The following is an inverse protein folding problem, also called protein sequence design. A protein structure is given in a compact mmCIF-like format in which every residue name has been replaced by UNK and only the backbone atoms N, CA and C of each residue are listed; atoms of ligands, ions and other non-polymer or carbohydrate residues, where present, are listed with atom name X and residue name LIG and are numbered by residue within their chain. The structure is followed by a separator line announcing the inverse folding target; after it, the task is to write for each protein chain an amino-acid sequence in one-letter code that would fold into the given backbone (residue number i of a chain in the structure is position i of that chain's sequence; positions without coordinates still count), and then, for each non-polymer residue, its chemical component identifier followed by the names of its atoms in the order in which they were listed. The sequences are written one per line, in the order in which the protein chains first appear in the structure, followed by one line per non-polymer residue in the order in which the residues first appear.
data_IF_870323205765
#
_entry.id   IF_870323205765
#
_cell.length_a   1.000
_cell.length_b   1.000
_cell.length_c   1.000
_cell.angle_alpha   90.00
_cell.angle_beta   90.00
_cell.angle_gamma   90.00
#
_symmetry.space_group_name_H-M   'P 1'
#
loop_
_entity.id
_entity.type
_entity.pdbx_description
1 polymer ?
#
# COMPACT_ATOMS: atom_id res chain seq x y z
N UNK A 1 -9.80 0.95 -32.69
CA UNK A 1 -10.15 2.18 -31.02
C UNK A 1 -9.23 3.14 -31.00
N UNK A 2 -9.51 4.10 -30.19
CA UNK A 2 -8.70 5.79 -30.38
C UNK A 2 -7.44 5.54 -30.08
N UNK A 3 -6.14 5.71 -30.23
CA UNK A 3 -5.06 5.62 -30.06
C UNK A 3 -4.33 6.40 -29.19
N UNK A 4 -3.68 6.85 -28.46
CA UNK A 4 -3.36 7.70 -27.54
C UNK A 4 -1.59 8.10 -27.57
N UNK A 5 -0.86 8.74 -27.79
CA UNK A 5 0.51 8.64 -27.64
C UNK A 5 1.18 9.93 -26.62
N UNK A 6 1.67 9.58 -26.09
CA UNK A 6 2.68 10.52 -24.92
C UNK A 6 3.49 10.41 -25.51
N UNK A 7 4.00 11.56 -26.14
CA UNK A 7 5.05 11.81 -26.93
C UNK A 7 6.37 12.80 -26.68
N UNK A 8 7.49 12.59 -26.92
CA UNK A 8 8.74 13.57 -26.92
C UNK A 8 9.11 13.44 -24.75
N UNK A 9 8.59 12.89 -24.04
CA UNK A 9 9.12 12.89 -22.60
C UNK A 9 10.14 11.95 -22.71
N UNK A 10 10.44 11.86 -21.02
CA UNK A 10 11.05 10.81 -20.48
C UNK A 10 10.43 10.04 -20.36
N UNK A 11 11.34 8.52 -20.27
CA UNK A 11 10.06 7.20 -19.98
C UNK A 11 10.97 6.32 -19.32
N UNK A 12 10.17 6.50 -18.09
CA UNK A 12 11.02 5.11 -16.76
C UNK A 12 9.45 4.06 -16.73
N UNK A 13 10.13 3.14 -17.64
CA UNK A 13 9.13 1.98 -17.68
C UNK A 13 9.10 1.10 -16.57
N UNK A 14 9.44 1.27 -15.63
CA UNK A 14 9.08 0.55 -14.49
C UNK A 14 10.40 -0.73 -14.15
N UNK A 15 11.39 -0.86 -15.13
CA UNK A 15 12.22 -2.10 -15.02
C UNK A 15 13.21 -2.07 -14.14
N UNK A 16 13.55 -0.67 -13.60
CA UNK A 16 14.63 -0.05 -12.84
C UNK A 16 15.60 -0.05 -13.49
N UNK A 17 15.88 0.49 -14.78
CA UNK A 17 17.20 0.63 -15.65
C UNK A 17 17.12 2.16 -16.18
N UNK A 18 16.32 2.78 -14.98
CA UNK A 18 16.27 4.01 -15.29
C UNK A 18 15.43 5.27 -16.46
N UNK A 19 15.15 6.48 -16.68
CA UNK A 19 14.89 7.17 -17.93
C UNK A 19 15.65 6.63 -19.33
N UNK A 20 14.70 6.62 -19.94
CA UNK A 20 14.80 6.87 -21.73
C UNK A 20 14.08 8.21 -22.26
N UNK A 21 15.24 8.57 -23.30
CA UNK A 21 13.62 9.50 -24.31
C UNK A 21 12.32 8.81 -25.49
N UNK A 22 11.66 8.86 -25.09
CA UNK A 22 10.35 7.98 -25.88
C UNK A 22 9.12 8.51 -25.65
N UNK A 23 8.60 7.58 -26.43
CA UNK A 23 7.36 7.86 -26.49
C UNK A 23 6.11 6.82 -26.46
N UNK A 24 5.28 6.42 -25.56
CA UNK A 24 4.41 5.42 -24.61
C UNK A 24 3.00 5.86 -25.57
N UNK A 25 2.50 4.69 -26.07
CA UNK A 25 1.02 4.50 -26.98
C UNK A 25 0.28 3.74 -25.99
N UNK A 26 -0.79 4.16 -25.94
CA UNK A 26 -2.21 3.41 -25.52
C UNK A 26 -2.87 2.75 -26.28
N UNK A 27 -3.99 1.94 -26.42
CA UNK A 27 -5.02 1.67 -27.08
C UNK A 27 -6.30 1.19 -25.96
N UNK A 28 -7.83 1.40 -25.89
CA UNK A 28 -7.94 1.09 -24.90
C UNK A 28 -8.05 0.93 -23.29
N UNK A 29 -7.49 0.27 -22.47
CA UNK A 29 -6.88 -0.28 -21.68
C UNK A 29 -5.60 -1.03 -21.69
N UNK A 30 -5.06 -0.64 -22.93
CA UNK A 30 -3.21 -1.66 -22.78
C UNK A 30 -2.37 0.01 -23.39
N UNK A 31 -1.07 -0.20 -23.19
CA UNK A 31 0.32 -0.16 -23.45
C UNK A 31 0.64 -1.03 -25.04
N UNK A 32 0.31 -0.68 -25.82
CA UNK A 32 0.83 -1.15 -27.22
C UNK A 32 1.81 -1.35 -27.77
N UNK A 33 2.91 0.15 -26.92
CA UNK A 33 3.38 -0.04 -27.59
C UNK A 33 4.70 0.97 -26.78
N UNK A 34 5.71 1.02 -26.46
CA UNK A 34 7.05 1.95 -25.93
C UNK A 34 7.98 2.05 -26.91
N UNK A 35 8.19 3.71 -27.18
CA UNK A 35 9.35 3.46 -28.41
C UNK A 35 10.48 4.47 -28.31
N UNK A 36 11.88 4.34 -27.88
CA UNK A 36 12.67 5.15 -27.64
C UNK A 36 13.08 6.17 -28.82
N UNK A 37 12.99 7.38 -28.34
CA UNK A 37 12.98 8.66 -29.36
C UNK A 37 11.83 8.97 -29.78
N UNK A 38 11.95 10.47 -30.65
CA UNK A 38 10.72 10.73 -30.94
C UNK A 38 10.26 10.47 -32.31
N UNK A 39 8.79 9.83 -32.68
CA UNK A 39 7.87 9.50 -33.82
C UNK A 39 6.76 10.98 -34.07
N UNK A 40 6.84 10.51 -35.60
CA UNK A 40 5.57 10.87 -36.40
C UNK A 40 4.47 10.19 -36.14
N UNK A 41 3.27 10.68 -35.87
CA UNK A 41 1.95 9.80 -36.17
C UNK A 41 0.99 9.94 -36.59
N UNK A 42 0.71 9.33 -37.08
CA UNK A 42 -1.05 9.51 -38.17
C UNK A 42 -2.22 10.52 -37.91
N UNK A 43 -3.01 10.30 -38.22
CA UNK A 43 -3.99 12.00 -37.77
C UNK A 43 -5.04 11.57 -37.19
N UNK A 44 -5.11 9.73 -36.76
CA UNK A 44 -6.14 9.33 -36.36
C UNK A 44 -5.39 9.20 -34.84
N UNK A 45 -3.94 9.66 -34.46
CA UNK A 45 -4.21 8.87 -33.75
C UNK A 45 -3.80 10.47 -32.18
N UNK A 46 -4.21 10.41 -31.59
CA UNK A 46 -4.03 11.11 -30.31
C UNK A 46 -2.78 11.91 -29.62
N UNK A 47 -2.52 12.68 -30.11
CA UNK A 47 -0.68 13.38 -28.96
C UNK A 47 -0.90 13.82 -28.31
N UNK A 48 -0.67 13.42 -27.20
CA UNK A 48 -0.24 14.22 -26.04
C UNK A 48 1.39 14.43 -25.91
N UNK A 49 1.78 15.88 -26.49
CA UNK A 49 2.78 16.49 -26.16
C UNK A 49 3.37 16.42 -24.52
N UNK A 50 4.95 15.63 -24.42
CA UNK A 50 4.82 15.43 -23.08
C UNK A 50 5.82 15.94 -22.68
N UNK A 51 6.64 16.53 -23.90
CA UNK A 51 8.30 17.35 -23.60
C UNK A 51 8.27 17.85 -22.41
N UNK A 52 9.63 17.28 -21.83
CA UNK A 52 9.82 18.14 -20.87
C UNK A 52 9.42 17.56 -19.27
N UNK A 53 8.66 16.46 -19.56
CA UNK A 53 8.06 15.62 -18.46
C UNK A 53 8.44 14.29 -18.41
N UNK A 54 8.27 13.57 -17.49
CA UNK A 54 8.71 11.62 -17.54
C UNK A 54 7.35 11.14 -17.27
N UNK A 55 6.96 9.98 -18.17
CA UNK A 55 5.67 9.38 -18.31
C UNK A 55 6.49 7.66 -17.45
N UNK A 56 5.77 7.25 -16.41
CA UNK A 56 6.01 6.44 -16.15
C UNK A 56 4.39 5.67 -15.13
N UNK A 57 5.11 4.22 -14.81
CA UNK A 57 3.28 3.49 -14.26
C UNK A 57 3.15 3.78 -13.08
N UNK A 58 1.85 3.91 -13.54
CA UNK A 58 0.98 4.51 -12.01
C UNK A 58 1.26 3.83 -10.49
N UNK A 59 1.52 4.46 -9.65
CA UNK A 59 2.00 3.89 -8.36
C UNK A 59 0.84 2.69 -7.75
N UNK A 60 1.57 2.26 -6.95
CA UNK A 60 0.84 1.24 -5.99
C UNK A 60 1.00 1.10 -4.94
N UNK A 61 -0.16 1.33 -4.14
CA UNK A 61 -0.26 1.45 -2.77
C UNK A 61 -0.40 -0.04 -1.83
N UNK A 62 0.79 -0.32 -1.03
CA UNK A 62 0.58 -1.15 -0.80
C UNK A 62 0.25 -1.80 0.81
N UNK A 63 0.14 -0.68 1.36
CA UNK A 63 -0.25 -0.39 3.32
C UNK A 63 -0.89 0.90 3.57
N UNK A 64 -1.91 0.81 3.12
CA UNK A 64 -2.78 1.75 3.70
C UNK A 64 -4.47 1.72 4.55
N UNK A 65 -4.68 2.23 4.87
CA UNK A 65 -5.98 1.57 5.66
C UNK A 65 -7.45 3.01 5.31
N UNK A 66 -8.08 2.28 3.53
CA UNK A 66 -9.08 3.10 3.06
C UNK A 66 -9.99 3.64 4.31
N UNK A 67 -10.54 2.45 5.01
CA UNK A 67 -11.82 2.75 5.97
C UNK A 67 -11.27 3.51 6.99
N UNK A 68 -10.06 4.13 7.41
CA UNK A 68 -9.35 4.84 8.41
C UNK A 68 -9.93 6.92 8.40
N UNK A 69 -10.54 7.23 8.99
CA UNK A 69 -10.82 8.83 9.09
C UNK A 69 -10.43 9.44 8.31
N UNK A 70 -8.70 9.62 8.10
CA UNK A 70 -7.87 10.46 8.38
C UNK A 70 -7.34 10.63 6.72
N UNK A 71 -7.72 11.38 5.90
CA UNK A 71 -6.80 11.83 4.55
C UNK A 71 -6.86 13.27 4.24
N UNK A 72 -6.00 13.36 3.46
CA UNK A 72 -5.39 15.13 2.32
C UNK A 72 -6.74 16.19 3.00
N UNK A 73 -7.01 16.93 3.43
CA UNK A 73 -8.18 18.01 3.77
C UNK A 73 -9.67 17.75 4.37
N UNK A 74 -9.08 16.36 5.04
CA UNK A 74 -10.07 15.66 5.92
C UNK A 74 -9.36 14.67 7.26
N UNK A 75 -8.91 15.76 7.86
CA UNK A 75 -8.27 14.78 8.93
C UNK A 75 -9.32 15.11 10.20
N UNK A 76 -9.31 13.77 10.82
CA UNK A 76 -10.12 13.52 12.24
C UNK A 76 -8.59 13.42 13.43
N UNK A 77 -9.01 14.18 14.25
CA UNK A 77 -7.61 14.54 15.15
C UNK A 77 -8.51 13.67 16.79
N UNK A 78 -9.74 12.94 16.71
CA UNK A 78 -10.28 12.45 17.70
C UNK A 78 -9.54 10.75 17.39
N UNK A 79 -9.43 11.10 16.23
CA UNK A 79 -8.30 9.10 15.75
C UNK A 79 -7.08 9.40 15.93
N UNK A 80 -7.02 9.43 17.42
CA UNK A 80 -5.20 9.61 17.12
C UNK A 80 -4.95 8.34 18.58
N UNK A 81 -4.21 7.34 18.46
CA UNK A 81 -4.02 6.62 18.72
C UNK A 81 -3.49 6.50 20.11
N UNK A 82 -2.15 6.95 20.46
CA UNK A 82 -1.78 6.59 21.88
C UNK A 82 -2.34 7.52 23.15
N UNK A 83 -3.41 8.25 22.19
CA UNK A 83 -4.36 9.10 23.33
C UNK A 83 -5.55 8.15 24.07
N UNK A 84 -6.28 7.69 22.50
CA UNK A 84 -7.30 6.60 23.11
C UNK A 84 -7.79 6.19 21.82
N UNK A 85 -7.30 5.00 22.21
CA UNK A 85 -7.28 3.53 21.05
C UNK A 85 -8.72 3.12 21.56
N UNK A 86 -9.91 3.67 22.31
CA UNK A 86 -11.25 3.53 21.74
C UNK A 86 -12.12 3.70 20.50
N UNK A 87 -10.76 4.22 19.40
CA UNK A 87 -11.66 4.75 18.30
C UNK A 87 -11.79 3.25 17.38
N UNK A 88 -10.99 2.42 17.70
CA UNK A 88 -10.85 1.24 17.26
C UNK A 88 -12.50 0.78 17.24
N UNK A 89 -13.02 0.65 18.37
CA UNK A 89 -14.25 0.03 19.21
C UNK A 89 -15.42 1.60 18.61
N UNK A 90 -15.39 3.00 17.93
CA UNK A 90 -16.51 3.34 17.61
C UNK A 90 -17.14 3.13 16.67
N UNK A 91 -18.06 2.14 16.84
CA UNK A 91 -18.84 1.93 15.53
C UNK A 91 -19.36 2.96 14.97
N UNK A 92 -19.13 3.34 13.55
CA UNK A 92 -20.20 3.96 13.01
C UNK A 92 -20.59 3.08 11.83
N UNK A 93 -21.92 3.47 11.87
CA UNK A 93 -22.70 2.78 11.03
C UNK A 93 -21.78 2.67 9.16
N UNK A 94 -22.34 1.25 8.84
CA UNK A 94 -21.76 1.10 7.34
C UNK A 94 -22.37 2.26 6.61
N UNK A 95 -23.10 2.72 6.46
CA UNK A 95 -23.41 4.12 5.51
C UNK A 95 -22.08 4.65 5.25
N UNK A 96 -21.83 5.45 6.57
CA UNK A 96 -20.77 6.47 7.20
C UNK A 96 -19.68 5.74 6.76
N UNK A 97 -19.28 5.12 7.09
CA UNK A 97 -17.64 4.40 6.55
C UNK A 97 -17.73 4.03 5.05
N UNK A 98 -18.61 3.42 4.12
CA UNK A 98 -18.67 3.67 3.22
C UNK A 98 -18.34 5.04 2.45
N UNK A 99 -19.12 6.07 2.61
CA UNK A 99 -18.92 7.50 2.46
C UNK A 99 -16.99 7.75 2.61
N UNK A 100 -17.12 7.62 3.57
CA UNK A 100 -15.46 8.38 3.98
C UNK A 100 -14.30 7.14 3.06
N UNK A 101 -14.48 5.76 3.02
CA UNK A 101 -13.40 4.52 2.04
C UNK A 101 -13.57 4.83 0.64
N UNK A 102 -15.35 5.83 0.04
CA UNK A 102 -15.08 6.04 -1.19
C UNK A 102 -14.41 7.39 -1.19
N UNK A 103 -14.92 8.25 -0.61
CA UNK A 103 -13.58 9.67 -0.67
C UNK A 103 -12.33 9.29 -0.52
N UNK A 104 -11.86 8.63 0.37
CA UNK A 104 -10.23 8.21 0.99
C UNK A 104 -9.83 6.98 -0.59
N UNK A 105 -10.23 6.75 -0.87
CA UNK A 105 -10.00 5.87 -2.22
C UNK A 105 -9.54 6.98 -3.21
N UNK A 106 -10.54 7.86 -4.23
CA UNK A 106 -10.79 9.22 -4.70
C UNK A 106 -9.17 10.20 -4.40
N UNK A 107 -9.08 10.17 -3.22
CA UNK A 107 -7.79 10.82 -2.83
C UNK A 107 -6.35 10.25 -2.91
N UNK A 108 -6.86 9.09 -2.71
CA UNK A 108 -5.71 7.99 -3.11
C UNK A 108 -5.24 8.28 -4.72
N UNK A 109 -5.77 8.16 -4.89
CA UNK A 109 -5.90 8.04 -6.98
C UNK A 109 -5.80 9.62 -7.35
N UNK A 110 -5.97 10.69 -6.63
CA UNK A 110 -5.66 11.87 -7.21
C UNK A 110 -3.94 12.01 -6.58
N UNK A 111 -3.56 11.26 -5.81
CA UNK A 111 -2.48 11.41 -5.30
C UNK A 111 -1.46 10.14 -6.56
N UNK A 112 -1.82 10.18 -7.26
CA UNK A 112 -1.32 9.42 -8.56
C UNK A 112 -0.96 7.70 -8.38
N UNK A 113 -2.03 7.58 -7.20
CA UNK A 113 -1.76 6.22 -6.79
C UNK A 113 -3.26 5.31 -7.65
N UNK A 114 -2.80 4.35 -8.82
CA UNK A 114 -3.59 3.87 -9.82
C UNK A 114 -4.03 2.24 -9.42
N UNK A 115 -3.40 1.86 -8.00
CA UNK A 115 -3.78 0.53 -7.36
C UNK A 115 -3.56 0.64 -6.12
N UNK A 116 -4.44 -0.48 -5.11
CA UNK A 116 -4.06 -0.32 -3.71
C UNK A 116 -4.41 -1.85 -3.17
N UNK A 117 -3.57 -1.94 -2.73
CA UNK A 117 -3.42 -3.36 -1.87
C UNK A 117 -3.87 -2.97 -0.39
N UNK A 118 -4.84 -3.24 0.24
CA UNK A 118 -5.27 -2.68 1.37
C UNK A 118 -4.87 -3.33 2.55
N UNK A 119 -4.25 -2.17 3.63
CA UNK A 119 -3.62 -3.22 5.08
C UNK A 119 -4.35 -3.90 6.00
N UNK A 120 -5.79 -3.60 5.57
CA UNK A 120 -7.11 -3.91 6.69
C UNK A 120 -7.97 -3.01 6.62
N UNK A 121 -9.62 -3.32 7.11
CA UNK A 121 -10.80 -2.19 7.31
C UNK A 121 -10.54 -2.26 8.97
N UNK A 122 -11.21 -0.74 8.99
CA UNK A 122 -11.52 -0.87 10.15
C UNK A 122 -12.69 -1.91 11.33
N UNK A 123 -13.57 -1.97 10.65
CA UNK A 123 -14.79 -3.01 11.37
C UNK A 123 -15.25 -3.80 10.47
N UNK A 124 -15.08 -4.96 10.92
CA UNK A 124 -15.43 -6.36 10.21
C UNK A 124 -16.68 -6.44 9.30
N UNK A 125 -16.79 -5.01 8.32
CA UNK A 125 -18.26 -4.81 7.44
C UNK A 125 -17.25 -4.75 6.24
N UNK A 126 -18.45 -5.22 4.92
CA UNK A 126 -17.98 -5.74 3.86
C UNK A 126 -17.41 -4.20 3.20
N UNK A 127 -17.27 -3.24 3.28
CA UNK A 127 -16.80 -1.67 2.89
C UNK A 127 -16.16 -2.35 2.00
N UNK A 128 -15.43 -2.42 1.95
CA UNK A 128 -13.51 -1.94 0.95
C UNK A 128 -14.51 -3.26 -0.14
N UNK A 129 -15.34 -4.32 -0.18
CA UNK A 129 -15.67 -4.82 -0.95
C UNK A 129 -16.61 -4.47 -2.03
N UNK A 130 -17.54 -3.73 -1.15
CA UNK A 130 -18.17 -3.04 -2.00
C UNK A 130 -17.57 -1.43 -2.67
N UNK A 131 -17.14 -0.83 -2.11
CA UNK A 131 -16.03 0.05 -2.40
C UNK A 131 -15.28 -0.51 -4.18
N UNK A 132 -14.45 -1.52 -3.72
CA UNK A 132 -13.69 -2.14 -5.34
C UNK A 132 -14.72 -2.27 -6.20
N UNK A 133 -16.16 -2.74 -5.28
CA UNK A 133 -16.40 -3.30 -6.81
C UNK A 133 -17.27 -1.81 -7.71
N UNK A 134 -17.85 -0.91 -6.75
CA UNK A 134 -18.08 0.52 -7.49
C UNK A 134 -16.61 0.87 -8.10
N UNK A 135 -15.77 1.04 -7.96
CA UNK A 135 -14.51 1.76 -8.55
C UNK A 135 -14.57 0.66 -9.93
N UNK A 136 -14.56 -1.12 -10.00
CA UNK A 136 -14.28 -1.70 -10.47
C UNK A 136 -15.71 -1.24 -12.03
N UNK A 137 -16.93 -1.03 -11.19
CA UNK A 137 -17.78 -1.13 -12.17
C UNK A 137 -17.85 0.52 -12.77
N UNK A 138 -16.50 1.19 -12.52
CA UNK A 138 -16.76 2.79 -13.01
C UNK A 138 -17.46 4.00 -12.33
N UNK A 139 -18.23 3.46 -11.22
CA UNK A 139 -19.44 3.72 -10.60
C UNK A 139 -19.07 5.65 -10.19
N UNK A 140 -17.54 5.27 -9.60
CA UNK A 140 -16.83 6.09 -8.60
C UNK A 140 -15.56 5.92 -8.78
N UNK A 141 -14.56 7.16 -8.98
CA UNK A 141 -13.40 7.27 -8.72
C UNK A 141 -12.58 6.51 -7.86
N UNK A 142 -11.52 6.21 -7.81
CA UNK A 142 -10.63 4.96 -7.02
C UNK A 142 -9.80 4.05 -7.98
N UNK A 143 -8.56 3.73 -7.10
CA UNK A 143 -7.52 2.77 -7.79
C UNK A 143 -8.03 1.61 -7.92
N UNK A 144 -7.39 0.89 -8.79
CA UNK A 144 -7.72 -0.48 -8.71
C UNK A 144 -7.10 -1.35 -7.65
N UNK A 145 -8.55 -1.74 -6.58
CA UNK A 145 -8.31 -2.08 -5.11
C UNK A 145 -8.51 -3.70 -4.76
N UNK A 146 -7.46 -4.08 -4.02
CA UNK A 146 -7.56 -5.36 -3.24
C UNK A 146 -8.08 -4.93 -1.94
N UNK A 147 -9.56 -5.65 -1.53
CA UNK A 147 -9.95 -5.32 -0.48
C UNK A 147 -9.53 -6.25 1.05
N UNK A 148 -9.25 -5.76 1.64
CA UNK A 148 -9.14 -6.44 3.06
C UNK A 148 -9.80 -6.75 4.47
N UNK A 149 -9.80 -7.80 4.85
CA UNK A 149 -11.20 -7.66 5.98
C UNK A 149 -10.08 -7.03 6.99
N UNK A 150 -10.79 -6.97 8.32
CA UNK A 150 -10.83 -6.48 9.58
C UNK A 150 -9.52 -6.97 10.19
N UNK A 151 -8.36 -5.88 10.77
CA UNK A 151 -7.65 -6.27 11.56
C UNK A 151 -7.91 -7.60 12.55
N UNK A 152 -7.34 -8.83 12.37
CA UNK A 152 -7.98 -9.66 13.43
C UNK A 152 -6.41 -9.70 14.57
N UNK A 153 -6.76 -9.35 15.67
CA UNK A 153 -5.62 -9.71 16.92
C UNK A 153 -6.25 -10.73 17.72
N UNK A 154 -5.71 -11.89 18.67
CA UNK A 154 -5.60 -13.05 19.03
C UNK A 154 -5.81 -12.54 20.86
N UNK A 155 -6.58 -11.55 21.25
CA UNK A 155 -7.43 -11.08 22.53
C UNK A 155 -9.17 -11.56 21.90
N UNK A 156 -9.32 -12.57 23.33
CA UNK A 156 -10.78 -12.87 23.28
C UNK A 156 -11.47 -11.55 23.96
N UNK A 157 -10.63 -10.91 24.73
CA UNK A 157 -11.51 -10.26 25.81
C UNK A 157 -11.54 -8.29 24.64
N UNK A 158 -12.52 -7.73 24.54
CA UNK A 158 -13.08 -6.46 23.88
C UNK A 158 -12.97 -5.33 24.94
N UNK A 159 -12.83 -4.22 24.33
CA UNK A 159 -12.28 -3.34 25.46
C UNK A 159 -13.62 -2.82 26.41
N UNK A 160 -14.82 -3.46 25.99
CA UNK A 160 -15.92 -3.04 26.74
C UNK A 160 -15.98 -4.09 27.73
N UNK A 161 -15.18 -5.29 27.92
CA UNK A 161 -15.35 -6.32 28.62
C UNK A 161 -15.27 -7.46 27.89
N UNK A 162 -16.61 -7.04 26.92
CA UNK A 162 -17.04 -8.55 26.53
C UNK A 162 -15.86 -9.39 26.28
N UNK A 163 -15.85 -10.31 26.37
CA UNK A 163 -15.38 -11.99 26.09
C UNK A 163 -15.97 -12.29 24.52
N UNK A 164 -15.19 -12.74 24.00
CA UNK A 164 -15.73 -13.52 22.31
C UNK A 164 -15.13 -14.75 22.99
N UNK A 165 -16.44 -15.82 22.87
CA UNK A 165 -16.39 -17.14 23.26
C UNK A 165 -15.83 -17.40 21.87
N UNK A 166 -14.52 -18.73 21.99
CA UNK A 166 -14.33 -19.41 20.95
C UNK A 166 -13.47 -18.81 20.05
N UNK A 167 -12.77 -17.26 20.65
CA UNK A 167 -12.05 -16.53 19.60
C UNK A 167 -10.61 -16.63 19.62
N UNK A 168 -9.60 -17.54 20.45
CA UNK A 168 -8.51 -18.62 20.04
C UNK A 168 -8.38 -19.92 19.36
N UNK A 169 -7.72 -20.20 18.70
CA UNK A 169 -7.19 -21.58 18.36
C UNK A 169 -7.43 -21.63 16.93
N UNK A 170 -6.92 -22.47 16.71
CA UNK A 170 -7.33 -23.04 14.98
C UNK A 170 -8.14 -22.82 14.62
N UNK A 171 -9.20 -23.41 14.98
CA UNK A 171 -10.28 -23.53 13.94
C UNK A 171 -11.23 -22.23 13.73
N UNK A 172 -10.70 -21.77 14.78
CA UNK A 172 -11.70 -20.19 15.17
C UNK A 172 -10.66 -18.96 13.84
N UNK A 173 -9.55 -18.92 13.86
CA UNK A 173 -8.16 -18.59 12.96
C UNK A 173 -9.35 -19.01 11.41
N UNK A 174 -9.17 -20.54 10.99
CA UNK A 174 -9.69 -20.75 9.54
C UNK A 174 -11.22 -20.49 9.40
N UNK A 175 -12.11 -19.98 10.58
CA UNK A 175 -13.46 -19.75 10.12
C UNK A 175 -13.50 -18.29 10.00
N UNK A 176 -12.40 -17.45 10.59
CA UNK A 176 -12.41 -16.07 10.69
C UNK A 176 -12.09 -15.98 8.70
N UNK A 177 -11.16 -16.48 8.34
CA UNK A 177 -10.45 -16.28 7.23
C UNK A 177 -11.83 -16.79 6.18
N UNK A 178 -12.55 -17.95 6.19
CA UNK A 178 -13.36 -18.74 5.23
C UNK A 178 -14.69 -17.87 5.16
N UNK A 179 -14.73 -17.17 6.47
CA UNK A 179 -16.15 -15.92 6.56
C UNK A 179 -15.97 -14.30 5.81
N UNK A 180 -14.65 -13.82 5.92
CA UNK A 180 -14.32 -12.89 4.94
C UNK A 180 -14.17 -12.76 3.60
N UNK A 181 -13.94 -14.44 3.06
CA UNK A 181 -13.73 -14.37 1.80
C UNK A 181 -15.20 -15.16 1.13
N UNK A 182 -16.01 -15.64 2.47
CA UNK A 182 -17.58 -15.64 1.72
C UNK A 182 -18.09 -13.88 1.19
N UNK A 183 -17.59 -13.18 2.23
CA UNK A 183 -18.14 -11.78 2.04
C UNK A 183 -17.48 -10.65 1.06
N UNK A 184 -16.74 -11.44 0.07
CA UNK A 184 -15.78 -11.15 -0.97
C UNK A 184 -14.76 -9.78 -0.87
N UNK A 185 -14.00 -10.42 0.61
CA UNK A 185 -12.45 -9.86 0.57
C UNK A 185 -11.27 -10.60 0.00
N UNK A 186 -10.81 -9.88 -0.44
CA UNK A 186 -9.48 -10.57 -1.46
C UNK A 186 -8.54 -11.10 -0.31
N UNK A 187 -8.54 -10.43 0.50
CA UNK A 187 -7.54 -10.56 1.61
C UNK A 187 -8.21 -10.19 3.05
N UNK A 188 -6.99 -11.19 3.81
CA UNK A 188 -7.54 -11.16 5.73
C UNK A 188 -6.36 -10.89 6.39
N UNK A 189 -6.52 -10.26 7.34
CA UNK A 189 -5.24 -9.52 7.84
C UNK A 189 -5.59 -9.37 9.69
N UNK A 190 -4.08 -9.97 9.97
CA UNK A 190 -3.63 -10.54 11.43
C UNK A 190 -2.46 -9.84 11.97
N UNK A 191 -3.33 -9.51 12.94
CA UNK A 191 -2.02 -8.77 14.19
C UNK A 191 -1.33 -10.02 14.74
N UNK A 192 -0.36 -10.28 14.18
CA UNK A 192 0.60 -11.43 14.45
C UNK A 192 1.33 -11.31 15.68
N UNK A 193 2.25 -10.14 15.46
CA UNK A 193 2.76 -9.63 16.66
C UNK A 193 1.83 -8.48 17.15
N UNK A 194 2.16 -8.28 18.66
CA UNK A 194 1.07 -7.08 19.10
C UNK A 194 2.36 -5.83 18.79
N UNK A 195 1.66 -4.61 19.11
CA UNK A 195 2.10 -3.42 19.07
C UNK A 195 2.37 -2.70 20.17
N UNK A 196 3.15 -2.10 20.30
CA UNK A 196 3.75 -0.92 21.63
C UNK A 196 2.43 -0.07 21.96
N UNK A 197 1.44 0.91 20.53
CA UNK A 197 0.56 1.39 20.75
C UNK A 197 -0.59 0.83 21.77
N UNK A 198 -0.82 -0.21 21.84
CA UNK A 198 -1.77 -0.96 22.56
C UNK A 198 -1.00 -1.56 24.05
N UNK A 199 0.08 -1.91 24.09
CA UNK A 199 0.93 -2.59 24.85
C UNK A 199 2.34 -2.08 25.04
N UNK A 200 2.83 -1.86 26.21
CA UNK A 200 4.41 -1.24 25.90
C UNK A 200 5.30 -2.59 25.92
N UNK A 201 6.31 -2.91 24.89
CA UNK A 201 7.27 -3.55 24.69
C UNK A 201 5.87 -4.70 23.73
N UNK A 202 4.92 -4.44 22.78
CA UNK A 202 4.08 -4.99 22.43
C UNK A 202 4.36 -5.95 20.76
N UNK A 203 5.28 -4.99 20.42
CA UNK A 203 6.01 -5.14 19.20
C UNK A 203 6.90 -6.34 19.55
N UNK A 204 7.43 -6.82 20.11
CA UNK A 204 8.33 -8.38 20.61
C UNK A 204 7.07 -9.19 21.19
N UNK A 205 6.20 -9.36 21.58
CA UNK A 205 5.11 -10.14 21.57
C UNK A 205 4.20 -11.09 20.22
N UNK A 206 4.35 -12.05 20.17
CA UNK A 206 3.68 -12.81 19.61
C UNK A 206 2.37 -13.30 19.98
N UNK A 207 1.29 -13.30 19.10
CA UNK A 207 0.08 -13.26 19.50
C UNK A 207 -0.47 -14.85 19.36
N UNK A 208 0.01 -15.64 17.96
CA UNK A 208 -0.83 -16.37 18.08
C UNK A 208 0.64 -17.21 18.26
N UNK A 209 0.38 -18.95 18.40
CA UNK A 209 0.79 -20.36 17.76
C UNK A 209 0.94 -20.94 16.55
N UNK A 210 1.66 -21.21 16.35
CA UNK A 210 1.92 -22.05 14.43
C UNK A 210 0.85 -22.87 14.50
N UNK A 211 0.24 -23.48 15.23
CA UNK A 211 -0.93 -24.24 14.61
C UNK A 211 -2.27 -23.09 14.37
N UNK A 212 -2.23 -22.25 15.00
CA UNK A 212 -3.35 -21.25 14.71
C UNK A 212 -3.24 -20.80 13.12
N UNK A 213 -1.93 -19.88 12.62
CA UNK A 213 -1.94 -19.22 11.72
C UNK A 213 -1.32 -20.43 10.82
N UNK A 214 -1.30 -21.91 11.11
CA UNK A 214 -0.79 -22.64 9.62
C UNK A 214 -2.87 -23.10 9.40
N UNK A 215 -3.40 -23.02 10.25
CA UNK A 215 -5.26 -23.57 10.13
C UNK A 215 -5.52 -22.21 9.15
N UNK A 216 -5.16 -20.71 9.03
CA UNK A 216 -5.80 -19.72 8.81
C UNK A 216 -4.82 -19.87 7.28
N UNK A 217 -3.60 -20.20 7.08
CA UNK A 217 -2.88 -19.96 5.61
C UNK A 217 -4.04 -21.42 4.94
N UNK A 218 -3.98 -22.34 5.44
CA UNK A 218 -4.62 -23.97 5.15
C UNK A 218 -6.21 -22.99 4.40
N UNK A 219 -7.00 -22.26 5.17
CA UNK A 219 -8.31 -21.69 4.96
C UNK A 219 -8.10 -20.78 3.67
N UNK A 220 -7.38 -20.07 3.95
CA UNK A 220 -6.85 -19.17 3.06
C UNK A 220 -6.73 -19.33 1.65
N UNK A 221 -5.65 -20.37 1.56
CA UNK A 221 -5.47 -21.31 -0.11
C UNK A 221 -6.74 -22.26 -0.57
N UNK A 222 -7.50 -22.47 0.34
CA UNK A 222 -9.07 -23.18 0.35
C UNK A 222 -9.88 -21.97 -0.53
N UNK A 223 -9.75 -20.98 -0.02
CA UNK A 223 -11.00 -19.98 -0.33
C UNK A 223 -10.16 -18.93 -1.17
N UNK A 224 -9.33 -19.09 -1.78
CA UNK A 224 -8.86 -18.07 -2.86
C UNK A 224 -8.17 -17.03 -2.64
N UNK A 225 -8.14 -16.49 -1.12
CA UNK A 225 -7.73 -15.37 -0.59
C UNK A 225 -6.45 -15.39 0.05
N UNK A 226 -5.81 -14.00 -0.10
CA UNK A 226 -4.41 -13.98 0.81
C UNK A 226 -4.28 -13.43 2.06
N UNK A 227 -3.43 -13.49 2.93
CA UNK A 227 -3.13 -13.12 4.10
C UNK A 227 -2.06 -12.43 4.57
N UNK A 228 -2.09 -11.28 4.94
CA UNK A 228 -1.64 -10.04 5.16
C UNK A 228 -1.09 -9.91 7.15
N UNK A 229 0.23 -10.27 7.17
CA UNK A 229 0.43 -9.84 8.58
C UNK A 229 0.92 -8.77 9.31
N UNK A 230 0.59 -7.82 10.77
CA UNK A 230 1.69 -6.82 11.02
C UNK A 230 2.64 -8.05 11.71
N UNK A 231 3.36 -7.97 11.68
CA UNK A 231 4.88 -8.64 12.39
C UNK A 231 6.03 -8.15 12.18
N UNK A 232 6.21 -7.34 13.72
CA UNK A 232 7.23 -6.66 14.30
C UNK A 232 8.40 -7.60 14.79
N UNK A 233 7.54 -8.36 15.53
CA UNK A 233 9.01 -9.55 16.38
C UNK A 233 9.46 -10.80 15.45
N UNK A 234 10.59 -11.04 15.52
CA UNK A 234 11.16 -12.04 15.05
C UNK A 234 10.01 -13.66 14.67
N UNK A 235 9.99 -13.78 15.60
CA UNK A 235 9.17 -15.25 15.79
C UNK A 235 7.55 -14.83 14.79
N UNK A 236 6.85 -13.59 14.42
CA UNK A 236 5.77 -13.05 14.21
C UNK A 236 6.39 -13.33 12.66
N UNK A 237 7.40 -12.84 12.58
CA UNK A 237 7.49 -12.97 10.70
C UNK A 237 7.74 -14.47 10.71
N UNK A 238 8.34 -15.28 11.28
CA UNK A 238 8.91 -16.60 10.94
C UNK A 238 7.50 -17.10 10.83
N UNK A 239 6.35 -17.38 11.86
CA UNK A 239 5.32 -17.77 11.80
C UNK A 239 4.52 -17.41 10.48
N UNK A 240 4.32 -15.92 10.11
CA UNK A 240 3.87 -16.15 9.16
C UNK A 240 4.17 -16.41 7.41
N UNK A 241 5.69 -16.22 7.15
CA UNK A 241 6.37 -16.76 6.66
C UNK A 241 5.98 -18.23 6.55
N UNK A 242 6.12 -19.23 7.50
CA UNK A 242 5.58 -20.65 7.55
C UNK A 242 3.85 -21.05 7.00
N UNK A 243 3.50 -19.87 7.36
CA UNK A 243 1.67 -20.07 7.34
C UNK A 243 1.03 -19.72 5.68
N UNK A 244 2.61 -19.07 5.00
CA UNK A 244 2.17 -18.55 3.81
C UNK A 244 1.57 -17.28 3.76
N UNK A 245 1.57 -16.50 4.05
CA UNK A 245 1.49 -14.87 4.51
C UNK A 245 2.35 -14.48 2.51
N UNK A 246 1.15 -13.49 2.49
CA UNK A 246 1.06 -12.69 0.81
C UNK A 246 2.30 -11.54 1.32
N UNK A 247 2.03 -10.52 2.28
CA UNK A 247 2.26 -9.62 2.37
C UNK A 247 2.50 -9.51 3.81
N UNK A 248 3.80 -8.88 4.48
CA UNK A 248 4.47 -9.55 6.10
C UNK A 248 4.96 -8.21 6.14
N UNK A 249 4.05 -6.97 7.19
CA UNK A 249 4.64 -5.96 7.21
C UNK A 249 5.10 -5.71 8.42
N UNK A 250 6.12 -4.36 8.37
CA UNK A 250 6.77 -3.48 9.83
C UNK A 250 8.38 -4.91 9.12
N UNK A 251 8.32 -5.89 9.72
CA UNK A 251 9.68 -6.92 10.11
C UNK A 251 10.64 -6.31 10.71
N UNK A 252 10.13 -5.41 11.47
CA UNK A 252 11.12 -4.27 12.42
C UNK A 252 12.47 -4.94 12.89
N UNK A 253 11.92 -6.08 13.78
CA UNK A 253 13.04 -6.75 14.33
C UNK A 253 13.31 -8.29 14.16
N UNK A 254 13.29 -8.35 12.38
CA UNK A 254 13.31 -9.95 12.17
C UNK A 254 15.13 -9.69 12.11
N UNK A 255 15.87 -10.94 12.78
CA UNK A 255 16.67 -11.76 12.79
C UNK A 255 17.25 -12.70 11.57
N UNK A 256 18.20 -13.40 12.12
CA UNK A 256 19.19 -13.87 10.65
C UNK A 256 18.16 -14.92 10.38
N UNK A 257 17.52 -15.89 11.15
CA UNK A 257 16.42 -16.53 10.75
C UNK A 257 15.41 -16.60 10.08
N UNK A 258 14.60 -15.02 10.53
CA UNK A 258 13.29 -14.61 9.82
C UNK A 258 13.83 -13.83 7.70
N UNK A 259 15.38 -13.48 8.29
CA UNK A 259 15.80 -13.12 7.06
C UNK A 259 16.18 -14.11 6.16
N UNK A 260 16.48 -15.15 6.51
CA UNK A 260 16.44 -16.55 6.00
C UNK A 260 15.60 -17.11 5.30
N UNK A 261 14.60 -16.78 6.07
CA UNK A 261 13.07 -17.41 5.47
C UNK A 261 12.12 -16.99 5.09
N UNK A 262 12.81 -15.64 5.30
CA UNK A 262 11.77 -14.35 4.19
C UNK A 262 12.17 -14.63 2.69
N UNK A 263 13.66 -14.60 2.77
CA UNK A 263 14.66 -15.11 1.46
C UNK A 263 14.38 -16.09 0.80
N UNK A 264 14.17 -17.31 1.41
CA UNK A 264 13.91 -18.71 0.87
C UNK A 264 12.03 -18.05 -0.02
N UNK A 265 11.29 -17.26 0.49
CA UNK A 265 9.99 -17.52 -0.43
C UNK A 265 9.70 -15.93 -1.22
N UNK A 266 11.15 -15.45 -1.17
CA UNK A 266 11.17 -13.97 -2.04
C UNK A 266 10.27 -14.26 -3.41
N UNK A 267 10.52 -14.86 -3.94
CA UNK A 267 9.35 -15.17 -4.81
C UNK A 267 7.64 -15.18 -5.03
N UNK A 268 7.48 -15.44 -3.71
CA UNK A 268 5.97 -15.66 -3.54
C UNK A 268 5.87 -14.10 -2.40
N UNK A 269 6.39 -14.05 -1.43
CA UNK A 269 6.13 -13.06 -0.47
C UNK A 269 6.74 -11.68 -0.36
N UNK A 270 5.88 -10.82 0.18
CA UNK A 270 6.67 -9.41 0.21
C UNK A 270 6.29 -8.83 1.54
N UNK A 271 7.87 -8.03 1.67
CA UNK A 271 7.57 -7.45 3.18
C UNK A 271 7.51 -5.68 2.58
N UNK A 272 7.03 -4.81 3.73
CA UNK A 272 6.62 -3.73 3.47
C UNK A 272 6.68 -2.69 4.95
N UNK A 273 7.81 -1.50 5.06
CA UNK A 273 7.96 -1.39 6.16
C UNK A 273 7.12 -0.42 7.06
N UNK A 274 6.11 0.33 6.29
CA UNK A 274 5.69 1.35 6.77
C UNK A 274 6.25 2.45 7.25
N UNK A 275 7.36 3.32 6.75
CA UNK A 275 7.83 3.95 7.43
C UNK A 275 7.36 5.40 7.68
N UNK A 276 6.22 5.76 7.22
CA UNK A 276 5.50 6.56 7.47
C UNK A 276 4.56 6.65 8.21
N UNK A 277 4.11 5.70 8.68
CA UNK A 277 3.31 6.68 10.17
C UNK A 277 4.71 6.41 11.46
N UNK A 278 5.43 5.69 11.66
CA UNK A 278 6.40 5.52 12.03
C UNK A 278 7.51 6.94 12.12
N UNK A 279 7.23 7.34 11.03
CA UNK A 279 8.40 8.83 10.62
C UNK A 279 7.49 9.87 11.17
N UNK A 280 6.37 9.64 10.79
CA UNK A 280 5.08 10.76 11.71
C UNK A 280 5.16 10.80 12.87
N UNK A 281 5.26 9.80 13.69
CA UNK A 281 5.02 9.74 15.02
C UNK A 281 6.16 10.34 15.56
N UNK A 282 7.78 10.05 15.32
CA UNK A 282 8.81 10.63 15.49
C UNK A 282 8.97 12.09 15.17
N UNK A 283 8.65 12.42 14.18
CA UNK A 283 8.83 14.28 13.77
C UNK A 283 7.59 14.72 13.57
N UNK A 284 6.51 14.22 13.59
CA UNK A 284 5.63 15.13 13.37
C UNK A 284 4.24 15.18 13.64
N UNK A 285 4.20 14.57 14.95
CA UNK A 285 3.16 13.86 15.63
C UNK A 285 2.91 15.09 16.67
N UNK A 286 3.52 16.35 16.81
CA UNK A 286 3.28 17.10 17.79
C UNK A 286 2.21 17.98 17.96
N UNK A 287 1.89 18.08 17.08
CA UNK A 287 -0.07 18.92 16.42
C UNK A 287 -0.71 18.04 16.99
N UNK A 288 -0.68 16.38 17.02
CA UNK A 288 -1.58 15.62 17.31
C UNK A 288 -1.30 14.92 19.04
N UNK A 289 -0.67 15.74 19.28
CA UNK A 289 -0.49 15.88 20.79
C UNK A 289 0.48 13.91 20.89
N UNK A 290 1.63 13.45 20.05
CA UNK A 290 2.71 12.64 19.90
C UNK A 290 3.77 13.35 20.49
N UNK A 291 4.02 13.91 21.73
CA UNK A 291 5.46 14.30 22.13
C UNK A 291 6.71 13.51 21.76
N UNK A 292 7.61 13.67 21.85
CA UNK A 292 8.80 12.76 21.20
C UNK A 292 8.74 11.83 22.85
N UNK A 293 8.57 11.75 24.27
CA UNK A 293 8.17 10.97 25.20
C UNK A 293 7.50 9.68 24.82
N UNK A 294 6.19 10.51 23.99
CA UNK A 294 4.87 9.83 23.78
C UNK A 294 5.37 8.97 22.47
N UNK A 295 5.92 9.36 21.80
CA UNK A 295 6.62 8.50 20.82
C UNK A 295 7.50 7.27 20.96
N UNK A 296 8.70 7.76 21.90
CA UNK A 296 9.45 6.33 22.29
C UNK A 296 8.27 5.24 23.28
N UNK A 297 7.56 6.19 24.13
CA UNK A 297 6.41 5.52 24.66
C UNK A 297 5.75 4.28 23.83
N UNK A 298 5.62 4.54 22.72
CA UNK A 298 4.96 4.13 21.63
C UNK A 298 5.63 3.02 20.66
N UNK A 299 7.22 2.81 21.40
CA UNK A 299 8.08 2.41 20.44
C UNK A 299 8.41 2.66 19.08
N UNK A 300 8.08 3.62 18.73
CA UNK A 300 8.47 4.16 17.30
C UNK A 300 9.35 4.87 17.36
N UNK A 301 10.74 5.34 17.94
CA UNK A 301 11.89 5.31 17.98
C UNK A 301 12.57 4.15 17.67
N UNK A 302 12.27 2.93 18.53
CA UNK A 302 12.76 1.84 18.56
C UNK A 302 12.80 1.28 17.26
N UNK A 303 11.27 1.67 16.75
CA UNK A 303 10.81 0.57 15.38
C UNK A 303 11.53 1.91 14.38
N UNK A 304 12.12 2.81 14.11
CA UNK A 304 12.57 3.60 13.20
C UNK A 304 13.79 3.45 12.71
N UNK A 305 14.88 2.90 14.12
CA UNK A 305 15.78 2.46 13.95
C UNK A 305 16.12 1.05 14.03
N UNK A 306 15.33 0.36 14.46
CA UNK A 306 15.27 -1.10 13.58
C UNK A 306 15.37 -0.83 12.19
N UNK A 307 14.01 -0.64 11.82
CA UNK A 307 14.23 -0.09 10.10
C UNK A 307 15.35 0.10 9.66
N UNK A 308 15.47 0.97 9.91
CA UNK A 308 17.17 1.55 9.47
C UNK A 308 18.13 0.09 9.40
N UNK A 309 17.96 -0.69 10.54
CA UNK A 309 19.34 -1.46 10.38
C UNK A 309 19.01 -2.76 9.71
N UNK A 310 17.21 -3.26 9.88
CA UNK A 310 16.86 -4.55 9.19
C UNK A 310 17.18 -4.02 7.19
N UNK A 311 16.03 -2.86 6.62
CA UNK A 311 16.03 -2.72 5.49
C UNK A 311 17.14 -2.49 4.40
N UNK A 312 18.47 -2.34 4.69
CA UNK A 312 19.58 -2.42 3.66
C UNK A 312 19.89 -3.87 3.84
N UNK A 313 19.75 -4.84 4.92
CA UNK A 313 19.82 -6.30 4.72
C UNK A 313 18.93 -7.21 3.46
N UNK A 314 17.68 -6.75 3.80
CA UNK A 314 16.15 -6.77 3.16
C UNK A 314 16.68 -6.53 1.60
N UNK A 315 17.16 -5.32 1.60
CA UNK A 315 17.15 -5.29 0.15
C UNK A 315 18.68 -5.99 -0.68
N UNK A 316 19.83 -6.59 -0.04
CA UNK A 316 21.16 -6.92 -0.17
C UNK A 316 20.68 -8.45 -0.35
N UNK A 317 19.93 -9.15 0.19
CA UNK A 317 19.47 -10.21 0.04
C UNK A 317 18.30 -10.70 -1.04
N UNK A 318 17.67 -9.30 -1.78
CA UNK A 318 16.69 -9.67 -2.92
C UNK A 318 15.55 -9.82 -2.38
N UNK A 319 15.22 -9.39 -1.39
CA UNK A 319 13.70 -9.82 -0.95
C UNK A 319 12.51 -8.37 -1.01
N UNK A 320 11.52 -8.66 -1.85
CA UNK A 320 11.28 -7.58 -2.08
C UNK A 320 10.47 -6.88 -1.07
N UNK A 321 11.01 -5.70 -0.91
CA UNK A 321 10.47 -4.46 0.00
C UNK A 321 9.29 -3.34 -1.25
N UNK A 322 7.87 -3.01 -0.35
CA UNK A 322 7.38 -2.53 -1.10
C UNK A 322 6.46 -0.91 -0.47
N UNK A 323 6.63 0.11 -1.54
CA UNK A 323 6.35 1.29 -1.32
C UNK A 323 4.37 1.49 0.05
N UNK A 324 4.77 1.61 1.22
CA UNK A 324 3.11 1.81 1.71
C UNK A 324 3.69 1.88 3.30
N UNK A 325 2.91 2.89 3.59
CA UNK A 325 3.25 4.09 5.00
C UNK A 325 2.33 3.81 6.42
N UNK A 326 1.23 2.88 6.31
CA UNK A 326 0.23 2.87 7.12
C UNK A 326 -0.38 4.08 7.34
N UNK A 327 -0.99 4.38 6.04
CA UNK A 327 -1.65 5.64 5.87
C UNK A 327 -3.45 5.70 6.43
N UNK A 328 -3.69 6.93 7.23
CA UNK A 328 -5.30 6.91 7.26
C UNK A 328 -4.98 7.74 8.58
N UNK A 329 -4.25 7.51 9.23
CA UNK A 329 -3.90 8.66 10.71
C UNK A 329 -3.75 9.77 10.08
N UNK A 330 -4.19 10.95 11.45
CA UNK A 330 -3.96 12.34 11.30
C UNK A 330 -2.84 12.91 11.12
N UNK A 331 -1.85 12.39 11.41
CA UNK A 331 -0.60 12.88 11.03
C UNK A 331 -0.01 12.00 10.06
N UNK A 332 -0.66 10.98 9.50
CA UNK A 332 -0.27 10.19 8.60
C UNK A 332 -1.62 10.03 7.60
N UNK A 333 -1.99 10.94 7.07
CA UNK A 333 -3.35 11.04 6.41
C UNK A 333 -3.05 10.41 5.05
N UNK A 334 -4.18 9.74 4.81
CA UNK A 334 -4.10 9.23 2.94
C UNK A 334 -4.29 10.43 1.89
N UNK A 335 -3.19 10.44 1.14
CA UNK A 335 -3.00 11.65 0.02
C UNK A 335 -1.69 12.11 0.01
N UNK A 336 -0.86 11.69 1.04
CA UNK A 336 0.52 11.60 1.37
C UNK A 336 1.48 10.27 0.93
N UNK A 337 0.49 9.46 0.70
CA UNK A 337 1.39 8.14 0.43
C UNK A 337 2.62 8.18 -0.36
N UNK A 338 3.12 9.27 -1.64
CA UNK A 338 4.08 9.18 -2.23
C UNK A 338 5.51 9.56 -1.63
N UNK A 339 4.85 9.77 -0.03
CA UNK A 339 6.16 10.47 0.86
C UNK A 339 7.25 9.43 1.15
N UNK A 340 6.59 8.14 1.13
CA UNK A 340 6.72 6.93 1.34
C UNK A 340 8.54 6.53 0.37
N UNK A 341 8.55 7.24 -0.67
CA UNK A 341 9.44 7.18 -1.57
C UNK A 341 10.88 8.01 -1.25
N UNK A 342 10.36 8.79 -0.75
CA UNK A 342 11.53 9.91 -0.01
C UNK A 342 12.29 9.27 1.25
N UNK A 343 11.18 8.23 1.96
CA UNK A 343 11.43 7.81 3.35
C UNK A 343 12.15 6.45 2.95
N UNK A 344 12.12 5.69 1.79
CA UNK A 344 12.66 4.86 1.44
C UNK A 344 13.98 4.96 0.55
N UNK A 345 14.64 6.45 0.25
CA UNK A 345 16.00 6.47 0.07
C UNK A 345 16.14 7.29 1.39
N UNK A 346 15.82 8.06 2.04
CA UNK A 346 16.73 8.60 3.30
C UNK A 346 16.18 7.49 4.15
N UNK A 347 15.96 6.82 4.92
CA UNK A 347 15.97 6.20 5.48
C UNK A 347 15.99 4.58 5.52
N UNK A 348 15.72 3.96 4.55
CA UNK A 348 15.87 2.91 4.11
C UNK A 348 17.19 2.48 3.07
N UNK A 349 17.96 3.45 3.04
CA UNK A 349 19.35 3.12 2.09
C UNK A 349 18.79 2.54 0.83
N UNK A 350 17.39 2.71 0.06
CA UNK A 350 17.40 2.44 -1.35
C UNK A 350 17.67 3.86 -2.07
N UNK A 351 18.16 3.60 -3.17
CA UNK A 351 17.73 4.74 -4.54
C UNK A 351 16.55 4.97 -4.80
N UNK A 352 16.39 6.31 -5.62
CA UNK A 352 15.10 6.74 -6.10
C UNK A 352 14.57 5.37 -7.38
N UNK A 353 15.24 5.10 -7.92
CA UNK A 353 14.93 3.92 -8.85
C UNK A 353 14.24 2.89 -8.10
N UNK A 354 14.92 2.22 -7.59
CA UNK A 354 14.45 0.87 -6.54
C UNK A 354 13.29 1.59 -5.45
N UNK A 355 13.09 2.58 -5.05
CA UNK A 355 11.53 2.66 -4.37
C UNK A 355 10.93 2.89 -5.62
N UNK A 356 10.83 3.80 -6.82
CA UNK A 356 9.90 3.58 -8.11
C UNK A 356 9.36 2.11 -8.22
N UNK A 357 10.13 0.79 -8.23
CA UNK A 357 10.47 -0.20 -8.75
C UNK A 357 9.52 -0.71 -7.34
N UNK A 358 10.08 -0.61 -6.21
CA UNK A 358 8.73 -1.49 -5.15
C UNK A 358 7.54 -0.44 -5.24
N UNK A 359 7.04 0.82 -5.75
CA UNK A 359 5.76 1.32 -6.16
C UNK A 359 5.41 0.83 -7.12
N UNK A 360 5.65 0.46 -8.17
CA UNK A 360 5.34 -0.01 -9.57
C UNK A 360 5.34 -1.35 -9.73
N UNK A 361 6.37 -1.88 -10.35
CA UNK A 361 6.30 -3.43 -10.37
C UNK A 361 6.09 -4.41 -9.55
N UNK A 362 6.93 -4.22 -8.37
CA UNK A 362 6.68 -5.26 -6.94
C UNK A 362 5.02 -5.17 -6.50
N UNK A 363 4.59 -3.73 -6.73
CA UNK A 363 2.78 -3.79 -6.50
C UNK A 363 1.97 -4.32 -7.01
N UNK A 364 2.74 -4.55 -8.44
CA UNK A 364 1.87 -5.09 -9.46
C UNK A 364 1.94 -6.67 -9.23
N UNK A 365 3.27 -6.81 -8.98
CA UNK A 365 3.33 -8.75 -8.56
C UNK A 365 2.45 -8.78 -6.82
N UNK A 366 2.32 -7.65 -6.40
CA UNK A 366 2.13 -8.13 -4.79
C UNK A 366 0.27 -8.35 -5.26
N UNK A 367 -0.23 -7.75 -6.47
CA UNK A 367 -1.38 -7.62 -6.64
C UNK A 367 -1.84 -8.90 -7.53
N UNK A 368 -0.70 -9.71 -7.40
CA UNK A 368 -1.12 -10.89 -8.53
C UNK A 368 -1.18 -10.90 -9.75
N UNK A 369 -0.67 -9.52 -10.64
CA UNK A 369 -1.06 -9.11 -11.32
C UNK A 369 0.41 -8.65 -12.54
N UNK A 370 1.56 -9.53 -12.15
CA UNK A 370 3.02 -9.08 -12.07
C UNK A 370 3.32 -9.05 -13.75
N UNK A 371 2.41 -9.44 -14.28
CA UNK A 371 2.26 -9.73 -16.30
C UNK A 371 1.86 -8.37 -16.77
N UNK A 372 0.81 -7.87 -15.97
CA UNK A 372 0.23 -7.13 -16.71
C UNK A 372 0.14 -5.89 -15.64
N UNK A 373 0.46 -5.67 -14.97
CA UNK A 373 0.83 -4.18 -14.20
C UNK A 373 1.93 -4.00 -13.86
N UNK A 374 2.01 -2.96 -13.72
CA UNK A 374 3.48 -1.66 -12.95
C UNK A 374 4.61 -1.69 -13.66
N UNK A 375 4.73 -1.72 -15.05
CA UNK A 375 5.62 -2.08 -15.89
C UNK A 375 4.58 -0.66 -17.13
N UNK A 376 5.13 -0.43 -18.21
CA UNK A 376 5.06 -0.01 -19.13
C UNK A 376 5.62 -0.47 -20.24
N UNK A 377 5.30 -1.82 -21.04
CA UNK A 377 5.48 -2.53 -21.66
C UNK A 377 4.20 -3.50 -22.64
N UNK A 378 4.14 -3.10 -23.95
CA UNK A 378 3.17 -3.76 -24.90
C UNK A 378 2.52 -4.88 -24.01
N UNK A 379 1.13 -4.53 -23.87
CA UNK A 379 0.30 -5.82 -23.29
C UNK A 379 -0.10 -5.30 -21.86
N UNK A 380 0.53 -4.52 -20.75
CA UNK A 380 0.20 -4.01 -19.85
C UNK A 380 -0.69 -3.00 -19.86
N UNK A 381 -1.46 -2.99 -18.45
CA UNK A 381 -2.64 -2.18 -18.68
C UNK A 381 -2.03 -1.20 -18.48
N UNK A 382 -2.93 0.65 -19.06
CA UNK A 382 -2.77 1.80 -19.53
C UNK A 382 -2.82 2.11 -18.14
N UNK A 383 -2.19 2.27 -17.35
CA UNK A 383 -2.41 2.45 -15.63
C UNK A 383 -0.90 3.45 -15.32
N UNK A 384 -0.62 4.92 -16.19
CA UNK A 384 0.10 5.51 -16.02
C UNK A 384 0.21 6.99 -15.26
N UNK A 385 1.35 7.99 -15.00
CA UNK A 385 1.63 9.07 -14.53
C UNK A 385 2.49 9.80 -15.77
N UNK A 386 1.84 10.85 -15.90
CA UNK A 386 2.82 12.44 -16.63
C UNK A 386 3.57 13.26 -15.45
N UNK A 387 4.49 13.08 -15.01
CA UNK A 387 5.06 13.85 -13.99
C UNK A 387 6.10 15.01 -14.60
N UNK A 388 5.98 16.08 -14.09
CA UNK A 388 7.00 17.43 -13.92
C UNK A 388 8.22 16.80 -13.46
N UNK A 389 9.45 17.21 -14.14
CA UNK A 389 10.75 16.33 -13.37
C UNK A 389 11.17 15.34 -13.86
N UNK A 390 12.00 14.35 -13.36
CA UNK A 390 12.35 13.02 -13.37
C UNK A 390 12.57 12.68 -11.57
N UNK A 391 11.51 11.68 -11.19
CA UNK A 391 11.06 10.93 -10.62
C UNK A 391 12.87 9.65 -10.14
N UNK A 392 13.30 9.24 -10.91
CA UNK A 392 14.44 8.75 -11.01
C UNK A 392 15.99 9.47 -9.90
N UNK A 393 15.91 10.81 -10.14
CA UNK A 393 16.69 11.36 -9.54
C UNK A 393 16.24 12.38 -8.30
N UNK A 394 14.69 12.41 -8.15
CA UNK A 394 13.92 13.17 -7.28
C UNK A 394 12.67 12.52 -6.95
N UNK A 395 12.69 11.85 -5.85
CA UNK A 395 11.26 11.13 -5.86
C UNK A 395 10.55 12.10 -5.01
N UNK A 396 10.74 12.95 -5.14
CA UNK A 396 9.76 14.12 -3.73
C UNK A 396 9.21 14.65 -4.95
N UNK A 397 9.56 14.80 -6.16
CA UNK A 397 8.44 15.21 -7.36
C UNK A 397 7.45 14.81 -7.31
N UNK A 398 6.98 13.61 -6.64
CA UNK A 398 5.54 12.74 -6.84
C UNK A 398 4.68 13.13 -5.63
N UNK A 399 5.40 13.73 -4.63
CA UNK A 399 4.56 14.45 -3.57
C UNK A 399 3.36 15.44 -3.70
N UNK A 400 3.87 16.18 -4.92
CA UNK A 400 3.39 17.38 -5.18
C UNK A 400 2.18 17.49 -5.89
N UNK A 401 0.78 17.29 -5.62
CA UNK A 401 -0.30 17.27 -6.40
C UNK A 401 0.30 18.08 -7.91
N UNK A 402 0.57 19.31 -7.86
CA UNK A 402 1.19 20.11 -9.26
C UNK A 402 1.49 19.40 -10.31
N UNK A 403 2.42 18.61 -9.82
CA UNK A 403 3.45 18.06 -10.65
C UNK A 403 3.08 16.67 -11.25
N UNK A 404 2.23 15.81 -10.99
CA UNK A 404 1.14 14.83 -11.64
C UNK A 404 0.05 15.49 -12.58
N UNK A 405 0.98 15.89 -13.94
CA UNK A 405 0.21 16.59 -14.75
C UNK A 405 -1.13 15.51 -15.38
N UNK A 406 -0.71 14.69 -15.54
CA UNK A 406 -1.63 13.41 -16.16
C UNK A 406 -1.98 11.97 -15.26
N UNK A 407 -2.80 11.55 -14.81
CA UNK A 407 -3.03 10.29 -14.07
C UNK A 407 -4.09 9.33 -14.73
N UNK A 408 -3.27 8.55 -15.59
CA UNK A 408 -4.14 7.60 -16.47
C UNK A 408 -4.94 6.20 -15.68
N UNK A 409 -6.27 5.79 -15.73
CA UNK A 409 -5.92 4.58 -15.02
C UNK A 409 -6.75 3.53 -16.08
N UNK A 410 -6.51 2.41 -16.50
CA UNK A 410 -7.09 1.69 -17.72
C UNK A 410 -7.04 2.51 -18.89
N UNK A 411 -6.54 3.16 -19.23
CA UNK A 411 -6.26 4.19 -20.19
C UNK A 411 -7.32 5.51 -20.09
N UNK A 412 -8.04 5.32 -19.28
CA UNK A 412 -9.07 6.49 -18.60
C UNK A 412 -7.95 7.44 -18.17
N UNK A 413 -8.76 8.85 -18.72
CA UNK A 413 -7.46 10.46 -18.36
C UNK A 413 -8.20 10.11 -16.61
N UNK A 414 -7.86 10.06 -15.69
CA UNK A 414 -8.76 10.85 -14.54
C UNK A 414 -8.11 11.92 -14.16
N UNK A 415 -7.00 12.33 -14.37
CA UNK A 415 -6.43 13.78 -14.43
C UNK A 415 -5.92 14.55 -15.22
N UNK A 416 -6.20 15.33 -15.96
CA UNK A 416 -5.42 15.92 -17.18
C UNK A 416 -4.97 17.74 -17.15
N UNK A 417 -4.43 18.32 -17.73
CA UNK A 417 -4.41 19.73 -18.00
C UNK A 417 -5.46 20.23 -18.22
N UNK A 418 -6.03 21.50 -17.60
CA UNK A 418 -7.76 22.04 -17.92
C UNK A 418 -7.34 22.45 -19.21
N UNK A 419 -8.28 22.59 -20.33
CA UNK A 419 -7.80 23.31 -21.84
C UNK A 419 -7.94 24.69 -21.26
N UNK A 420 -6.86 25.19 -21.91
CA UNK A 420 -6.46 26.67 -21.92
C UNK A 420 -7.84 26.95 -22.82
N UNK A 421 -8.31 27.60 -22.16
CA UNK A 421 -9.50 28.73 -22.86
C UNK A 421 -8.91 29.43 -24.28
N UNK A 422 -9.17 28.84 -25.07
CA UNK A 422 -8.72 29.25 -26.34
C UNK A 422 -9.44 30.97 -26.79
#
# INVERSE_FOLDING_TARGET
MARTVFAGGQVFDGTGSGVFPGDVVIEADRVVEVRPGRHEYDEHTTVVDVTGHTVMPGLIESHAHLTFPSAVGHIDPSFNPPLDVSFFHHIEGFESELARTERNAAILLDAGFTSAYSAGSLLPMPVEPVVRDKIRAGAIPGPRMLAAAAERDNHPQRPDGHVVADWQGPESCARWVREHAAQGFDSVKFLVSNDDVFVPGGSHLTQYSAEELNAAGEAARESGVWLNGHCQSPESVKLAVRAGFRSIYHCTYADEEALDLLESVKDFAFVSPAPGIIYANVYEGADYGITPEVAQSMGSVDALDGMRAIYPEIRKRGIRALVGGDYGFPNNPIGRNARDLDLFVRELGYSPVEALVAATQYGGQLMGLGDELGLLQPGYLADLLVVKGDPTQDVTVLEAADNLVYIVQNGAFHKSPKPVAA
#
